data_IF_623359693393
#
_entry.id   IF_623359693393
#
_cell.length_a   1.000
_cell.length_b   1.000
_cell.length_c   1.000
_cell.angle_alpha   90.00
_cell.angle_beta   90.00
_cell.angle_gamma   90.00
#
_symmetry.space_group_name_H-M   'P 1'
#
loop_
_entity.id
_entity.type
_entity.pdbx_description
1 polymer ?
#
# COMPACT_ATOMS: atom_id res chain seq x y z
N UNK A 1 18.95 -84.92 47.87
CA UNK A 1 18.99 -85.14 46.80
C UNK A 1 18.43 -83.40 46.18
N UNK A 2 19.16 -82.13 46.76
CA UNK A 2 18.31 -81.17 46.20
C UNK A 2 18.53 -80.71 44.78
N UNK A 3 17.34 -80.38 44.16
CA UNK A 3 16.93 -79.77 42.44
C UNK A 3 17.79 -78.63 42.56
N UNK A 4 18.46 -78.80 41.55
CA UNK A 4 18.71 -76.92 41.27
C UNK A 4 17.77 -75.79 40.45
N UNK A 5 16.92 -74.54 41.12
CA UNK A 5 16.54 -73.99 40.28
C UNK A 5 16.77 -73.16 39.67
N UNK A 6 16.91 -73.13 37.84
CA UNK A 6 17.62 -72.06 37.44
C UNK A 6 17.15 -70.58 37.38
N UNK A 7 18.08 -69.73 37.29
CA UNK A 7 18.10 -68.39 37.66
C UNK A 7 17.37 -67.50 36.95
N UNK A 8 16.76 -66.57 36.39
CA UNK A 8 15.87 -65.47 36.01
C UNK A 8 16.74 -64.93 34.86
N UNK A 9 16.40 -64.87 33.45
CA UNK A 9 16.64 -64.23 32.29
C UNK A 9 16.99 -62.61 32.50
N UNK A 10 18.08 -61.92 32.52
CA UNK A 10 18.17 -60.41 32.20
C UNK A 10 16.88 -59.77 31.68
N UNK A 11 16.53 -58.62 32.06
CA UNK A 11 14.92 -57.87 31.82
C UNK A 11 15.74 -57.01 30.23
N UNK A 12 15.74 -57.10 29.18
CA UNK A 12 15.99 -56.21 27.81
C UNK A 12 15.62 -54.76 28.44
N UNK A 13 16.17 -53.87 28.50
CA UNK A 13 16.17 -52.20 28.42
C UNK A 13 16.06 -51.98 27.20
N UNK A 14 14.75 -51.33 26.82
CA UNK A 14 14.20 -50.46 25.72
C UNK A 14 14.38 -49.92 25.73
N UNK A 15 15.31 -49.21 24.79
CA UNK A 15 16.09 -47.37 24.32
C UNK A 15 14.49 -46.85 24.08
N UNK A 16 14.98 -45.51 25.06
CA UNK A 16 13.23 -44.60 24.36
C UNK A 16 13.31 -44.85 22.56
N UNK A 17 12.19 -44.44 22.08
CA UNK A 17 12.17 -44.04 20.20
C UNK A 17 12.32 -42.60 19.93
N UNK A 18 13.49 -42.18 20.58
CA UNK A 18 14.17 -40.72 20.20
C UNK A 18 14.11 -40.58 18.46
N UNK A 19 14.08 -41.40 18.28
CA UNK A 19 14.51 -41.45 16.42
C UNK A 19 13.51 -41.14 15.89
N UNK A 20 12.20 -41.74 16.12
CA UNK A 20 10.56 -41.57 15.68
C UNK A 20 10.13 -39.92 15.67
N UNK A 21 10.55 -39.34 17.27
CA UNK A 21 9.66 -38.34 17.46
C UNK A 21 10.67 -36.88 16.55
N UNK A 22 11.88 -37.00 16.48
CA UNK A 22 12.70 -35.90 15.41
C UNK A 22 12.41 -36.17 14.46
N UNK A 23 11.94 -37.31 13.65
CA UNK A 23 12.05 -37.48 12.12
C UNK A 23 10.45 -37.25 11.69
N UNK A 24 9.13 -37.32 12.90
CA UNK A 24 8.21 -36.62 12.81
C UNK A 24 8.16 -34.71 12.96
N UNK A 25 8.68 -34.33 13.88
CA UNK A 25 9.20 -32.91 14.04
C UNK A 25 9.83 -32.24 13.05
N UNK A 26 11.15 -33.03 12.18
CA UNK A 26 11.60 -32.46 11.14
C UNK A 26 10.31 -32.67 9.51
N UNK A 27 9.50 -33.55 9.48
CA UNK A 27 8.44 -33.59 8.86
C UNK A 27 8.06 -32.10 8.57
N UNK A 28 7.22 -32.19 9.93
CA UNK A 28 5.99 -30.94 9.82
C UNK A 28 7.06 -29.79 9.90
N UNK A 29 7.98 -29.08 10.05
CA UNK A 29 8.81 -28.56 10.21
C UNK A 29 9.01 -27.99 8.24
N UNK A 30 9.40 -29.10 7.71
CA UNK A 30 9.64 -29.05 6.09
C UNK A 30 8.32 -28.74 4.63
N UNK A 31 7.45 -29.24 5.69
CA UNK A 31 6.01 -29.15 5.00
C UNK A 31 5.62 -27.73 5.39
N UNK A 32 5.34 -27.06 6.70
CA UNK A 32 5.47 -25.93 7.03
C UNK A 32 6.19 -24.96 5.88
N UNK A 33 7.36 -24.96 5.82
CA UNK A 33 8.73 -24.58 5.21
C UNK A 33 8.14 -24.02 3.48
N UNK A 34 7.78 -25.59 2.88
CA UNK A 34 7.13 -25.19 1.56
C UNK A 34 5.87 -24.85 1.67
N UNK A 35 5.17 -24.66 2.59
CA UNK A 35 3.82 -23.98 2.83
C UNK A 35 3.85 -22.63 2.97
N UNK A 36 4.64 -21.86 3.63
CA UNK A 36 5.37 -20.87 3.45
C UNK A 36 5.97 -20.13 2.23
N UNK A 37 6.65 -21.03 1.57
CA UNK A 37 7.25 -20.71 0.31
C UNK A 37 6.03 -20.53 -0.59
N UNK A 38 5.57 -21.27 -0.39
CA UNK A 38 4.40 -21.61 -2.08
C UNK A 38 3.30 -20.07 -1.42
N UNK A 39 2.79 -19.40 -0.63
CA UNK A 39 2.29 -18.51 -0.37
C UNK A 39 2.73 -17.05 -0.23
N UNK A 40 4.08 -17.21 -0.18
CA UNK A 40 5.08 -16.26 -0.38
C UNK A 40 5.10 -16.35 -2.16
N UNK A 41 5.31 -17.34 -3.13
CA UNK A 41 5.28 -17.49 -4.32
C UNK A 41 4.28 -16.74 -5.05
N UNK A 42 2.95 -17.33 -4.30
CA UNK A 42 1.48 -16.62 -4.84
C UNK A 42 0.76 -14.95 -4.43
N UNK A 43 1.63 -14.61 -3.61
CA UNK A 43 1.69 -13.38 -2.98
C UNK A 43 0.64 -12.36 -3.91
N UNK A 44 1.31 -12.23 -5.24
CA UNK A 44 0.73 -11.95 -6.48
C UNK A 44 -0.45 -12.07 -6.63
N UNK A 45 -0.89 -12.97 -6.68
CA UNK A 45 -2.72 -13.28 -6.87
C UNK A 45 -3.39 -12.79 -5.63
N UNK A 46 -2.75 -12.81 -4.66
CA UNK A 46 -3.15 -12.13 -3.11
C UNK A 46 -3.76 -10.51 -2.92
N UNK A 47 -2.52 -10.64 -3.63
CA UNK A 47 -2.40 -8.67 -3.09
C UNK A 47 -2.90 -8.02 -4.47
N UNK A 48 -2.29 -8.26 -5.66
CA UNK A 48 -2.88 -7.89 -6.92
C UNK A 48 -3.82 -8.17 -7.63
N UNK A 49 -4.33 -7.51 -8.09
CA UNK A 49 -6.19 -7.55 -8.79
C UNK A 49 -5.98 -6.37 -10.10
N UNK A 50 -4.70 -6.69 -11.12
CA UNK A 50 -4.42 -5.61 -12.40
C UNK A 50 -5.76 -6.33 -12.98
N UNK A 51 -6.68 -4.89 -13.62
CA UNK A 51 -7.59 -4.90 -14.75
C UNK A 51 -6.89 -4.33 -16.00
N UNK A 52 -7.11 -5.56 -17.06
CA UNK A 52 -6.36 -5.04 -18.27
C UNK A 52 -7.41 -4.49 -19.13
N UNK A 53 -6.54 -3.31 -19.94
CA UNK A 53 -7.12 -2.32 -20.42
C UNK A 53 -6.33 -1.68 -21.51
N UNK A 54 -7.24 -1.49 -22.72
CA UNK A 54 -6.30 -0.66 -23.70
C UNK A 54 -6.59 1.02 -22.39
N UNK A 55 -5.19 1.80 -23.68
CA UNK A 55 -5.15 3.36 -23.23
C UNK A 55 -6.65 3.73 -23.88
N UNK A 56 -7.15 3.35 -25.04
CA UNK A 56 -8.27 3.91 -25.47
C UNK A 56 -9.54 4.01 -25.07
N UNK A 57 -9.59 2.59 -23.89
CA UNK A 57 -10.71 2.02 -23.03
C UNK A 57 -10.58 3.07 -21.69
N UNK A 58 -9.56 3.64 -20.94
CA UNK A 58 -9.18 4.25 -19.86
C UNK A 58 -9.31 5.47 -20.25
N UNK A 59 -9.17 6.65 -21.39
CA UNK A 59 -9.35 8.13 -21.70
C UNK A 59 -10.93 8.42 -21.36
N UNK A 60 -11.16 9.53 -21.38
CA UNK A 60 -12.84 9.70 -21.00
C UNK A 60 -12.56 11.10 -21.42
N UNK A 61 -14.10 12.14 -21.77
CA UNK A 61 -13.88 13.46 -21.69
C UNK A 61 -13.18 14.36 -20.18
N UNK A 62 -12.02 14.67 -20.35
CA UNK A 62 -11.44 15.21 -19.46
C UNK A 62 -10.17 14.38 -18.65
N UNK A 63 -9.66 13.15 -19.52
CA UNK A 63 -8.50 12.55 -18.89
C UNK A 63 -8.09 11.99 -20.29
N UNK A 64 -6.73 12.08 -20.20
CA UNK A 64 -6.26 11.84 -21.39
C UNK A 64 -4.66 11.55 -20.90
N UNK A 65 -4.22 10.42 -21.84
CA UNK A 65 -3.12 9.60 -21.87
C UNK A 65 -2.02 10.85 -21.18
N UNK A 66 -1.22 9.90 -20.38
CA UNK A 66 -0.19 10.31 -20.01
C UNK A 66 1.26 9.76 -19.70
N UNK A 67 2.51 10.24 -19.97
CA UNK A 67 2.83 11.89 -20.41
C UNK A 67 2.26 11.56 -22.31
N UNK A 68 2.20 10.47 -22.57
CA UNK A 68 1.30 10.18 -24.01
C UNK A 68 0.95 8.79 -24.11
N UNK A 69 0.44 8.68 -25.17
CA UNK A 69 -0.01 7.08 -25.63
C UNK A 69 0.87 6.40 -25.79
N UNK A 70 1.77 6.63 -26.10
CA UNK A 70 3.06 5.62 -26.78
C UNK A 70 4.30 5.30 -25.19
N UNK A 71 4.20 6.34 -24.01
CA UNK A 71 4.96 5.86 -23.21
C UNK A 71 3.91 6.17 -22.14
N UNK A 72 2.69 5.62 -22.33
CA UNK A 72 1.88 5.40 -21.49
C UNK A 72 2.45 5.32 -19.77
N UNK A 73 1.83 5.85 -18.31
CA UNK A 73 2.17 6.02 -17.48
C UNK A 73 1.17 6.19 -16.33
N UNK A 74 -0.30 6.85 -16.86
CA UNK A 74 -1.36 7.31 -16.53
C UNK A 74 -2.47 8.03 -17.27
N UNK A 75 -3.64 8.85 -16.43
CA UNK A 75 -3.92 10.00 -17.05
C UNK A 75 -3.58 10.50 -16.25
N UNK A 76 -4.61 12.09 -17.09
CA UNK A 76 -4.13 13.61 -16.58
C UNK A 76 -5.42 14.42 -17.06
N UNK A 77 -5.88 14.86 -16.15
CA UNK A 77 -6.71 16.30 -16.17
C UNK A 77 -5.89 17.26 -15.71
N UNK A 78 -6.81 18.36 -15.97
CA UNK A 78 -6.32 20.03 -16.33
C UNK A 78 -7.59 20.36 -15.56
N UNK A 79 -7.17 21.34 -14.85
CA UNK A 79 -8.33 21.94 -14.36
C UNK A 79 -8.76 23.54 -15.57
N UNK A 80 -9.81 23.99 -15.46
CA UNK A 80 -10.40 24.87 -16.04
C UNK A 80 -9.23 25.94 -16.37
N UNK A 81 -8.40 26.49 -15.20
CA UNK A 81 -7.40 27.48 -15.73
C UNK A 81 -5.80 27.26 -15.52
N UNK A 82 -5.21 28.17 -14.83
CA UNK A 82 -3.87 27.45 -14.64
C UNK A 82 -3.38 26.65 -13.22
N UNK A 83 -3.04 25.19 -13.45
CA UNK A 83 -3.17 24.40 -12.41
C UNK A 83 -2.02 25.23 -11.51
N UNK A 84 -2.30 25.19 -10.18
CA UNK A 84 -1.79 25.85 -9.11
C UNK A 84 -0.95 24.77 -8.11
N UNK A 85 -1.21 23.60 -8.45
CA UNK A 85 -0.41 22.45 -8.11
C UNK A 85 -0.88 21.27 -8.77
N UNK A 86 0.00 20.22 -8.71
CA UNK A 86 -0.14 18.73 -9.40
C UNK A 86 -0.51 17.09 -8.30
N UNK A 87 -1.81 16.86 -8.46
CA UNK A 87 -1.90 15.40 -7.58
C UNK A 87 -1.42 14.22 -8.14
N UNK A 88 -0.75 13.80 -7.76
CA UNK A 88 -0.74 12.49 -8.43
C UNK A 88 -0.98 11.38 -7.44
N UNK A 89 -1.96 10.63 -8.43
CA UNK A 89 -3.09 9.83 -7.25
C UNK A 89 -2.55 8.20 -7.55
N UNK A 90 -2.25 7.72 -6.53
CA UNK A 90 -2.06 5.98 -6.72
C UNK A 90 -3.40 5.08 -6.09
N UNK A 91 -3.87 4.67 -7.41
CA UNK A 91 -5.25 3.60 -6.60
C UNK A 91 -4.68 2.07 -6.30
N UNK A 92 -5.66 2.01 -5.66
CA UNK A 92 -5.84 0.97 -4.85
C UNK A 92 -5.46 -0.77 -5.70
N UNK A 93 -5.51 -2.05 -5.12
CA UNK A 93 -4.53 -2.93 -5.77
C UNK A 93 -5.74 -2.99 -6.80
N UNK A 94 -6.84 -3.34 -7.05
CA UNK A 94 -8.01 -3.54 -7.77
C UNK A 94 -8.49 -2.59 -9.23
N UNK A 95 -8.68 -3.29 -9.87
CA UNK A 95 -8.80 -2.08 -11.08
C UNK A 95 -7.30 -1.56 -12.07
N UNK A 96 -8.10 -0.10 -12.67
CA UNK A 96 -7.11 0.24 -13.34
C UNK A 96 -7.31 1.78 -13.02
N UNK A 97 -6.72 3.01 -13.92
CA UNK A 97 -6.34 4.28 -13.39
C UNK A 97 -7.76 5.08 -13.85
N UNK A 98 -8.21 4.49 -14.81
CA UNK A 98 -9.41 5.48 -15.40
C UNK A 98 -10.84 4.79 -14.66
N UNK A 99 -10.78 4.13 -13.60
CA UNK A 99 -11.82 3.92 -12.44
C UNK A 99 -11.93 4.60 -11.30
N UNK A 100 -10.66 5.62 -11.28
CA UNK A 100 -10.34 6.60 -10.52
C UNK A 100 -10.56 8.08 -10.68
N UNK A 101 -11.51 8.53 -12.20
CA UNK A 101 -11.86 9.98 -12.37
C UNK A 101 -12.90 10.56 -11.23
N UNK A 102 -13.22 9.74 -10.17
CA UNK A 102 -13.53 11.11 -9.26
C UNK A 102 -12.57 11.83 -8.69
N UNK A 103 -10.74 11.18 -8.60
CA UNK A 103 -10.32 12.06 -8.15
C UNK A 103 -10.59 13.35 -8.84
N UNK A 104 -9.97 13.59 -10.07
CA UNK A 104 -10.27 14.24 -11.22
C UNK A 104 -11.48 15.03 -10.94
N UNK A 105 -12.41 14.64 -11.24
CA UNK A 105 -13.59 15.35 -11.21
C UNK A 105 -13.59 16.19 -9.67
N UNK A 106 -13.14 16.07 -8.29
CA UNK A 106 -13.15 16.44 -7.37
C UNK A 106 -11.84 17.69 -7.15
N UNK A 107 -10.77 17.41 -7.64
CA UNK A 107 -10.07 18.18 -7.79
C UNK A 107 -9.21 18.62 -8.17
N UNK A 108 -9.46 18.41 -10.09
CA UNK A 108 -9.84 19.76 -11.04
C UNK A 108 -11.16 21.08 -10.59
N UNK A 109 -11.51 20.78 -10.18
CA UNK A 109 -12.28 22.01 -9.59
C UNK A 109 -11.86 23.36 -8.41
N UNK A 110 -10.65 22.12 -8.02
CA UNK A 110 -10.03 23.18 -6.98
C UNK A 110 -8.35 23.81 -7.10
N UNK A 111 -8.74 23.23 -9.02
CA UNK A 111 -7.34 24.31 -9.78
C UNK A 111 -6.26 23.47 -9.41
N UNK A 112 -6.26 22.57 -9.53
CA UNK A 112 -5.41 20.70 -9.18
C UNK A 112 -5.50 20.78 -10.55
N UNK A 113 -3.97 20.24 -10.88
CA UNK A 113 -4.03 18.99 -12.27
C UNK A 113 -3.94 17.68 -11.65
N UNK A 114 -4.18 16.93 -11.94
CA UNK A 114 -4.98 15.38 -11.59
C UNK A 114 -3.68 14.45 -12.65
N UNK A 115 -2.68 13.81 -12.09
CA UNK A 115 -2.56 13.00 -11.98
C UNK A 115 -3.00 11.48 -12.09
N UNK A 116 -3.33 10.15 -12.74
CA UNK A 116 -3.82 9.16 -12.11
C UNK A 116 -3.03 8.38 -12.58
N UNK A 117 -1.82 7.91 -11.91
CA UNK A 117 -1.31 6.82 -11.97
C UNK A 117 -1.63 5.47 -12.49
N UNK A 118 -0.91 4.70 -13.42
CA UNK A 118 -0.79 3.33 -13.72
C UNK A 118 0.41 2.62 -13.15
N UNK A 119 -0.20 1.53 -12.52
CA UNK A 119 1.08 0.57 -12.02
C UNK A 119 1.45 -0.49 -13.32
N UNK A 120 2.85 -0.51 -13.18
CA UNK A 120 3.38 -1.82 -13.93
C UNK A 120 2.37 -2.92 -14.27
N UNK A 121 2.55 -3.41 -15.00
CA UNK A 121 1.57 -4.70 -15.10
C UNK A 121 0.12 -4.44 -15.18
N UNK A 122 -0.22 -2.99 -14.47
CA UNK A 122 -1.63 -3.05 -15.06
C UNK A 122 -2.26 -2.38 -16.36
N UNK A 123 -3.45 -2.07 -16.23
CA UNK A 123 -4.39 -1.36 -17.78
C UNK A 123 -3.43 -1.70 -18.81
N UNK A 124 -2.96 -0.57 -19.50
CA UNK A 124 -2.19 -1.38 -20.98
C UNK A 124 -0.49 -1.41 -20.63
N UNK A 125 0.06 -1.62 -19.67
CA UNK A 125 1.26 -1.62 -18.85
C UNK A 125 1.77 -2.66 -19.04
N UNK A 126 2.96 -2.98 -19.46
CA UNK A 126 3.87 -4.17 -19.37
C UNK A 126 4.33 -3.85 -17.84
N UNK A 127 5.36 -5.40 -17.41
CA UNK A 127 6.37 -4.86 -16.03
C UNK A 127 5.86 -6.15 -15.24
N UNK A 128 6.65 -5.93 -13.76
CA UNK A 128 5.73 -6.69 -13.13
C UNK A 128 5.54 -5.72 -11.74
N UNK A 129 5.06 -6.90 -11.39
CA UNK A 129 4.01 -6.58 -9.83
C UNK A 129 5.15 -6.79 -8.42
N UNK A 130 4.78 -5.66 -7.32
CA UNK A 130 4.84 -5.96 -6.17
C UNK A 130 5.79 -4.24 -5.69
N UNK A 131 6.00 -4.23 -4.63
CA UNK A 131 6.46 -3.04 -4.12
C UNK A 131 7.63 -2.65 -4.44
N UNK A 132 8.46 -3.18 -4.96
CA UNK A 132 9.63 -2.35 -5.60
C UNK A 132 9.65 -2.24 -6.73
N UNK A 133 8.64 -2.84 -8.01
CA UNK A 133 8.30 -2.15 -8.67
C UNK A 133 7.34 -1.23 -8.95
N UNK A 134 6.49 -0.83 -7.77
CA UNK A 134 5.21 0.18 -8.34
C UNK A 134 6.12 1.24 -7.29
N UNK A 135 7.42 1.39 -6.49
CA UNK A 135 7.96 2.40 -5.99
C UNK A 135 8.80 2.92 -6.87
N UNK A 136 9.47 1.88 -7.43
CA UNK A 136 10.38 2.55 -8.50
C UNK A 136 9.87 3.27 -9.55
N UNK A 137 8.56 2.84 -10.30
CA UNK A 137 7.89 3.45 -11.07
C UNK A 137 7.22 4.59 -10.64
N UNK A 138 6.67 4.98 -9.58
CA UNK A 138 6.11 6.07 -8.64
C UNK A 138 6.85 7.00 -8.81
N UNK A 139 8.91 6.95 -8.65
CA UNK A 139 10.02 7.81 -8.38
C UNK A 139 9.65 8.24 -9.73
N UNK A 140 10.22 7.39 -10.61
CA UNK A 140 10.24 8.21 -12.42
C UNK A 140 8.72 8.62 -12.83
N UNK A 141 7.95 8.49 -12.55
CA UNK A 141 6.90 9.07 -12.42
C UNK A 141 6.66 10.50 -11.44
N UNK A 142 6.66 10.72 -10.84
CA UNK A 142 7.06 11.77 -9.71
C UNK A 142 8.25 12.65 -10.77
N UNK A 143 9.35 12.44 -10.78
CA UNK A 143 10.32 12.98 -11.37
C UNK A 143 9.75 13.08 -12.82
N UNK A 144 9.08 12.71 -13.44
CA UNK A 144 8.79 13.32 -14.91
C UNK A 144 7.61 14.38 -14.82
N UNK A 145 6.66 14.06 -13.60
CA UNK A 145 5.60 15.15 -13.18
C UNK A 145 6.41 16.48 -13.06
N UNK A 146 7.59 16.45 -12.12
CA UNK A 146 8.24 17.79 -11.54
C UNK A 146 8.64 18.20 -12.96
N UNK A 147 9.66 17.98 -14.02
CA UNK A 147 9.84 18.24 -15.27
C UNK A 147 9.01 18.97 -16.12
N UNK A 148 7.93 18.11 -16.23
CA UNK A 148 6.83 18.82 -17.29
C UNK A 148 5.67 19.83 -16.41
N UNK A 149 5.49 19.99 -15.50
CA UNK A 149 4.64 21.14 -14.35
C UNK A 149 5.16 21.58 -13.61
N UNK A 150 6.41 21.28 -12.98
CA UNK A 150 6.71 22.11 -12.24
C UNK A 150 6.49 21.58 -10.85
N UNK A 151 5.94 22.28 -9.31
CA UNK A 151 5.48 22.43 -8.08
C UNK A 151 4.72 23.43 -7.62
N UNK A 152 3.97 23.45 -7.05
CA UNK A 152 4.03 22.24 -6.01
C UNK A 152 3.13 21.10 -6.11
N UNK A 153 3.54 19.68 -5.79
CA UNK A 153 3.22 18.25 -6.25
C UNK A 153 2.75 17.42 -4.64
N UNK A 154 1.61 17.22 -5.04
CA UNK A 154 0.86 16.34 -3.76
C UNK A 154 1.09 14.76 -4.17
N UNK A 155 1.15 13.62 -3.62
CA UNK A 155 1.15 12.47 -3.50
C UNK A 155 -0.33 12.18 -2.40
N UNK A 156 -1.56 11.69 -3.31
CA UNK A 156 -2.45 10.58 -2.90
C UNK A 156 -2.62 9.04 -3.04
N UNK A 157 -2.61 8.28 -2.09
CA UNK A 157 -2.64 6.59 -2.00
C UNK A 157 -3.95 6.06 -1.41
N UNK A 158 -4.49 5.84 -1.96
CA UNK A 158 -5.83 4.62 -1.82
C UNK A 158 -5.50 3.34 -1.74
N UNK A 159 -5.84 2.73 -0.45
CA UNK A 159 -5.71 1.44 -0.26
C UNK A 159 -3.96 1.46 -0.70
N UNK A 160 -3.79 0.18 -1.84
CA UNK A 160 -2.96 -0.56 -1.84
C UNK A 160 -1.98 0.85 -2.10
N UNK A 161 -2.27 1.96 -3.07
CA UNK A 161 -1.56 2.96 -3.22
C UNK A 161 -0.98 4.41 -2.57
N UNK A 162 -1.99 3.90 -0.86
CA UNK A 162 -0.75 4.49 0.13
C UNK A 162 0.27 4.06 1.01
N UNK A 163 0.63 2.51 0.39
CA UNK A 163 1.60 2.04 0.65
C UNK A 163 2.88 2.77 -0.34
N UNK A 164 2.40 2.42 -1.87
CA UNK A 164 3.14 3.43 -2.68
C UNK A 164 3.23 4.30 -2.35
N UNK A 165 2.55 5.11 -2.30
CA UNK A 165 2.55 6.77 -1.96
C UNK A 165 3.64 7.34 -0.62
N UNK A 166 3.25 6.83 0.17
CA UNK A 166 4.57 6.89 1.21
C UNK A 166 6.13 6.68 1.27
N UNK A 167 5.82 5.56 0.53
CA UNK A 167 7.55 5.16 0.38
C UNK A 167 7.76 5.55 -0.70
N UNK A 168 6.95 6.21 -1.85
CA UNK A 168 8.04 7.03 -3.21
C UNK A 168 7.81 8.43 -2.35
N UNK A 169 7.20 9.13 -1.45
CA UNK A 169 7.11 10.26 -0.45
C UNK A 169 8.22 10.51 -0.13
N UNK A 170 9.10 9.12 0.70
CA UNK A 170 10.23 9.32 1.70
C UNK A 170 11.31 9.37 -0.14
N UNK A 171 11.56 8.54 -0.72
CA UNK A 171 12.55 8.92 -1.47
C UNK A 171 12.33 10.20 -2.97
N UNK A 172 11.43 11.04 -2.64
CA UNK A 172 11.73 11.80 -3.56
C UNK A 172 10.82 13.38 -2.36
N UNK A 173 11.87 13.03 -1.34
CA UNK A 173 11.23 14.21 -0.10
C UNK A 173 10.88 15.70 -0.78
N UNK A 174 11.98 16.11 -1.77
CA UNK A 174 11.72 17.89 -2.02
C UNK A 174 11.31 17.81 -3.16
N UNK A 175 10.77 16.63 -3.54
CA UNK A 175 10.17 16.81 -4.72
C UNK A 175 8.20 16.78 -4.46
N UNK A 176 7.85 16.16 -3.43
CA UNK A 176 6.87 16.25 -2.77
C UNK A 176 6.32 17.33 -1.49
N UNK A 177 5.18 17.58 -2.09
CA UNK A 177 4.48 19.61 -0.52
C UNK A 177 3.70 18.65 0.13
N UNK A 178 3.21 17.63 0.16
CA UNK A 178 2.10 16.68 0.95
C UNK A 178 1.97 15.75 0.78
N UNK A 179 1.30 15.00 1.25
CA UNK A 179 0.75 13.71 1.43
C UNK A 179 -0.37 13.42 1.67
N UNK A 180 -1.67 12.80 0.71
CA UNK A 180 -2.58 12.37 1.53
C UNK A 180 -2.78 10.61 1.30
N UNK A 181 -3.12 9.83 2.45
CA UNK A 181 -3.40 8.43 2.26
C UNK A 181 -4.99 7.57 2.66
N UNK A 182 -5.58 7.44 2.26
CA UNK A 182 -6.95 7.28 2.29
C UNK A 182 -7.10 5.92 2.04
N UNK A 183 -7.51 5.20 3.24
CA UNK A 183 -8.01 4.13 3.96
C UNK A 183 -6.68 3.09 4.38
N UNK A 184 -5.83 3.75 4.88
CA UNK A 184 -3.70 3.12 4.81
C UNK A 184 -3.86 2.16 6.30
N UNK A 185 -2.84 1.66 5.89
CA UNK A 185 -1.98 1.33 7.20
C UNK A 185 -0.66 1.52 7.62
N UNK A 186 -0.22 1.43 8.70
CA UNK A 186 0.91 1.19 9.28
C UNK A 186 1.74 0.55 8.78
N UNK A 187 2.04 -1.14 8.72
CA UNK A 187 2.38 -2.22 8.08
C UNK A 187 1.61 -3.51 7.77
N UNK A 188 1.83 -3.26 6.08
CA UNK A 188 1.34 -4.41 5.75
C UNK A 188 0.74 -5.59 6.19
N UNK A 189 1.82 -6.28 6.94
CA UNK A 189 2.18 -7.19 7.62
C UNK A 189 1.28 -7.52 9.23
N UNK A 190 0.74 -5.79 9.24
CA UNK A 190 -0.81 -6.63 10.39
C UNK A 190 -1.86 -6.42 9.78
N UNK A 191 -1.93 -5.56 8.78
CA UNK A 191 -3.37 -6.08 7.73
C UNK A 191 -3.53 -7.97 7.94
N UNK A 192 -2.19 -8.21 7.02
CA UNK A 192 -2.50 -9.74 6.91
C UNK A 192 -2.53 -10.21 8.19
N UNK A 193 -2.40 -9.94 9.30
CA UNK A 193 -1.81 -10.68 10.27
C UNK A 193 -3.73 -10.69 11.50
N UNK A 194 -3.90 -10.00 10.75
CA UNK A 194 -5.38 -9.17 11.36
C UNK A 194 -6.63 -10.34 10.15
N UNK A 195 -6.32 -10.75 9.02
CA UNK A 195 -7.30 -11.46 8.12
C UNK A 195 -6.57 -13.01 8.58
N UNK A 196 -5.37 -13.14 7.99
CA UNK A 196 -4.75 -14.43 8.86
C UNK A 196 -4.07 -14.47 9.95
N UNK A 197 -4.73 -14.63 11.37
CA UNK A 197 -3.71 -14.35 12.58
C UNK A 197 -2.90 -16.21 12.97
N UNK A 198 -3.19 -16.66 11.97
CA UNK A 198 -2.56 -18.33 11.69
C UNK A 198 -1.36 -17.90 10.72
N UNK A 199 -0.89 -16.83 10.09
CA UNK A 199 0.13 -17.31 9.16
C UNK A 199 1.11 -16.37 10.08
N UNK A 200 2.62 -16.17 9.93
CA UNK A 200 3.61 -15.19 10.46
C UNK A 200 3.73 -14.38 9.30
N UNK A 201 2.87 -13.96 9.13
CA UNK A 201 2.97 -12.76 7.91
C UNK A 201 4.25 -11.88 7.87
N UNK A 202 4.89 -11.60 9.26
CA UNK A 202 5.95 -10.78 9.48
C UNK A 202 7.19 -11.28 8.32
N UNK A 203 7.69 -12.74 7.86
CA UNK A 203 8.31 -13.56 7.48
C UNK A 203 8.18 -13.83 6.13
N UNK A 204 6.66 -14.21 5.83
CA UNK A 204 5.98 -14.17 4.02
C UNK A 204 6.09 -13.34 3.82
N UNK A 205 5.45 -12.42 3.87
CA UNK A 205 5.38 -10.86 3.08
C UNK A 205 6.67 -10.46 2.68
N UNK A 206 7.09 -11.00 1.25
CA UNK A 206 7.96 -10.24 0.29
C UNK A 206 7.89 -8.79 0.19
N UNK A 207 6.49 -8.11 0.26
CA UNK A 207 6.38 -6.71 -0.11
C UNK A 207 5.99 -6.24 1.28
N UNK A 208 6.69 -5.36 1.56
CA UNK A 208 6.34 -5.01 3.18
C UNK A 208 5.59 -3.71 3.62
N UNK A 209 5.59 -2.53 2.40
CA UNK A 209 4.62 -1.40 2.27
C UNK A 209 4.52 -1.13 3.85
N UNK A 210 5.72 -0.99 4.36
CA UNK A 210 6.39 0.17 5.81
C UNK A 210 5.82 1.24 5.96
N UNK A 211 4.36 1.89 5.94
CA UNK A 211 3.92 3.14 5.50
C UNK A 211 4.93 4.15 6.55
N UNK A 212 4.81 3.57 8.04
CA UNK A 212 5.01 4.17 9.14
C UNK A 212 6.44 4.62 9.37
N UNK A 213 7.73 3.00 8.71
CA UNK A 213 9.28 3.53 8.22
C UNK A 213 9.43 4.99 7.40
N UNK A 214 8.41 4.41 6.40
CA UNK A 214 8.51 5.13 4.80
C UNK A 214 8.32 6.81 5.66
N UNK A 215 7.76 7.23 6.14
CA UNK A 215 6.95 8.95 6.56
C UNK A 215 7.72 8.72 7.85
N UNK A 216 8.49 7.96 8.54
CA UNK A 216 9.44 8.61 9.24
C UNK A 216 10.61 9.98 9.27
N UNK A 217 10.13 10.88 9.89
CA UNK A 217 11.33 12.12 9.57
C UNK A 217 10.63 12.71 8.23
N UNK A 218 9.40 12.55 7.58
CA UNK A 218 9.01 12.97 6.47
C UNK A 218 9.00 14.49 6.29
N UNK A 219 8.83 15.39 7.15
CA UNK A 219 8.94 16.82 7.68
C UNK A 219 8.14 17.33 6.66
N UNK A 220 7.02 17.36 5.75
CA UNK A 220 5.85 18.00 5.29
C UNK A 220 4.42 17.28 5.77
N UNK A 221 3.45 18.18 5.22
CA UNK A 221 2.04 17.74 5.80
C UNK A 221 1.95 16.20 5.35
N UNK A 222 1.42 15.55 6.17
CA UNK A 222 0.42 13.99 5.43
C UNK A 222 -0.37 13.93 6.58
N UNK A 223 -1.57 13.63 5.68
CA UNK A 223 -2.74 13.32 6.15
C UNK A 223 -3.21 12.46 5.97
N UNK A 224 -4.08 11.55 7.16
CA UNK A 224 -4.25 10.31 7.07
C UNK A 224 -5.92 10.23 7.29
N UNK A 225 -6.89 9.65 6.39
CA UNK A 225 -8.23 9.34 6.04
C UNK A 225 -8.24 8.39 6.21
N UNK A 226 -9.55 7.77 7.36
CA UNK A 226 -9.67 6.47 7.69
C UNK A 226 -11.05 6.52 7.21
N UNK A 227 -12.04 4.96 6.86
CA UNK A 227 -12.76 5.03 6.58
C UNK A 227 -13.56 4.33 7.87
N UNK A 228 -14.58 4.46 8.46
CA UNK A 228 -14.85 4.25 10.24
C UNK A 228 -15.33 2.83 10.28
N UNK A 229 -16.00 2.70 9.36
CA UNK A 229 -16.78 0.96 8.94
C UNK A 229 -16.10 -0.09 8.22
N UNK A 230 -14.47 0.81 7.97
CA UNK A 230 -13.92 -0.46 6.86
C UNK A 230 -12.92 -1.30 7.28
N UNK A 231 -13.85 -2.75 6.91
CA UNK A 231 -14.01 -4.51 7.01
C UNK A 231 -12.59 -4.73 6.39
N UNK A 232 -12.27 -4.02 5.17
CA UNK A 232 -10.58 -4.32 4.70
C UNK A 232 -9.80 -4.35 5.24
N UNK A 233 -9.10 -2.54 5.03
CA UNK A 233 -8.70 -2.10 6.07
C UNK A 233 -8.86 -0.74 7.32
N UNK A 234 -9.22 -2.21 8.72
CA UNK A 234 -9.93 -1.54 9.80
C UNK A 234 -8.76 -0.42 10.06
N UNK A 235 -9.83 1.03 10.27
CA UNK A 235 -9.51 2.07 11.03
C UNK A 235 -8.49 2.21 11.85
N UNK A 236 -8.33 1.33 12.79
CA UNK A 236 -7.23 1.29 13.44
C UNK A 236 -6.00 1.14 13.73
N UNK A 237 -5.11 0.51 12.29
CA UNK A 237 -4.20 0.51 11.16
C UNK A 237 -3.92 2.04 10.46
N UNK A 238 -5.07 2.79 10.40
CA UNK A 238 -4.77 4.20 9.61
C UNK A 238 -4.29 5.02 10.87
N UNK A 239 -5.05 4.73 11.89
CA UNK A 239 -4.76 5.09 13.07
C UNK A 239 -3.40 5.35 13.90
N UNK A 240 -3.11 4.08 13.73
CA UNK A 240 -1.79 3.57 14.20
C UNK A 240 -0.94 3.90 13.42
N UNK A 241 -0.73 4.38 12.08
CA UNK A 241 -0.34 5.25 11.38
C UNK A 241 -0.03 6.40 11.68
N UNK A 242 -1.28 7.25 11.51
CA UNK A 242 -1.15 8.39 12.07
C UNK A 242 -0.42 9.35 13.74
N UNK A 243 -1.01 7.81 14.46
CA UNK A 243 -0.23 8.05 15.82
C UNK A 243 1.56 8.42 15.90
N UNK A 244 1.91 7.10 15.14
CA UNK A 244 3.55 6.77 14.63
C UNK A 244 4.46 8.60 13.52
N UNK A 245 3.01 8.97 13.25
CA UNK A 245 4.14 10.51 12.05
C UNK A 245 4.64 11.55 12.47
N UNK A 246 5.33 11.85 12.51
CA UNK A 246 5.92 13.15 12.89
C UNK A 246 4.87 14.63 12.37
N UNK A 247 4.96 15.63 13.39
CA UNK A 247 4.30 17.45 12.55
C UNK A 247 4.69 17.14 11.38
N UNK A 248 3.83 18.26 10.15
CA UNK A 248 2.33 18.50 10.47
C UNK A 248 1.57 17.61 10.50
N UNK A 249 1.24 16.88 10.92
CA UNK A 249 -0.12 15.64 10.52
C UNK A 249 -1.60 15.75 11.15
N UNK A 250 -2.18 15.37 10.25
CA UNK A 250 -3.83 15.13 10.42
C UNK A 250 -4.57 13.99 10.16
N UNK A 251 -5.72 13.58 11.19
CA UNK A 251 -6.30 12.61 11.01
C UNK A 251 -7.68 13.00 10.69
N UNK A 252 -8.35 12.16 9.54
CA UNK A 252 -9.81 12.28 9.08
C UNK A 252 -10.68 10.92 9.39
N UNK A 253 -11.40 11.11 9.89
CA UNK A 253 -12.24 10.27 10.18
C UNK A 253 -13.60 10.08 9.16
N UNK A 254 -14.17 9.45 8.56
CA UNK A 254 -15.10 9.62 7.43
C UNK A 254 -15.96 8.35 7.92
N UNK A 255 -16.99 9.32 8.71
CA UNK A 255 -18.02 8.71 9.55
C UNK A 255 -18.69 8.14 7.84
N UNK A 256 -19.88 6.52 8.86
CA UNK A 256 -20.26 5.47 7.97
C UNK A 256 -19.69 5.05 7.00
N UNK A 257 -18.95 5.50 6.64
CA UNK A 257 -17.98 4.88 5.40
C UNK A 257 -17.37 3.66 5.46
N UNK A 258 -17.10 3.05 4.52
CA UNK A 258 -16.34 1.43 4.20
C UNK A 258 -15.37 1.98 3.33
N UNK A 259 -14.63 0.58 2.90
CA UNK A 259 -13.67 0.82 1.90
C UNK A 259 -13.35 1.01 0.90
N UNK A 260 -14.88 0.81 -0.12
CA UNK A 260 -15.33 0.97 -0.96
C UNK A 260 -15.84 2.55 -1.27
N UNK A 261 -17.15 2.79 -0.35
CA UNK A 261 -17.72 3.36 -0.75
C UNK A 261 -17.37 5.25 0.08
N UNK A 262 -16.32 5.11 0.62
CA UNK A 262 -15.92 6.49 1.62
C UNK A 262 -15.75 7.59 0.70
N UNK A 263 -15.88 7.71 -1.47
CA UNK A 263 -15.99 8.37 -1.83
C UNK A 263 -17.39 9.66 -1.88
N UNK A 264 -18.71 8.59 -1.67
CA UNK A 264 -19.98 8.98 -0.98
C UNK A 264 -19.80 9.71 -0.06
N UNK A 265 -18.94 9.88 0.92
CA UNK A 265 -19.12 10.09 2.38
C UNK A 265 -18.42 11.55 1.96
N UNK A 266 -17.79 12.06 1.37
CA UNK A 266 -16.82 13.26 1.07
C UNK A 266 -17.53 13.61 0.58
N UNK A 267 -17.11 15.40 0.29
CA UNK A 267 -17.52 16.49 -0.42
C UNK A 267 -16.56 17.59 -0.48
N UNK A 268 -17.20 18.31 -1.52
CA UNK A 268 -16.08 19.50 -1.84
C UNK A 268 -15.23 20.38 -0.91
N UNK A 269 -16.15 20.90 0.35
CA UNK A 269 -15.45 20.80 1.45
C UNK A 269 -14.38 20.25 2.29
N UNK A 270 -14.86 19.08 2.03
CA UNK A 270 -13.94 18.16 2.53
C UNK A 270 -12.14 17.98 1.95
N UNK A 271 -12.55 18.62 0.35
CA UNK A 271 -11.18 18.16 -0.55
C UNK A 271 -10.11 19.45 -0.19
N UNK A 272 -11.59 20.61 0.04
CA UNK A 272 -10.93 22.05 0.25
C UNK A 272 -9.99 21.53 1.43
N UNK A 273 -10.35 21.39 2.50
CA UNK A 273 -9.19 21.10 3.68
C UNK A 273 -8.49 20.32 3.66
N UNK A 274 -8.28 18.85 2.88
CA UNK A 274 -7.68 18.19 2.57
C UNK A 274 -6.29 18.95 1.65
N UNK A 275 -6.65 19.58 1.28
CA UNK A 275 -5.50 20.46 0.00
C UNK A 275 -4.97 21.53 0.43
N UNK A 276 -5.92 22.46 1.05
CA UNK A 276 -5.24 23.42 1.59
C UNK A 276 -4.42 23.09 2.74
N UNK A 277 -4.59 22.13 3.96
CA UNK A 277 -3.56 22.02 4.89
C UNK A 277 -2.11 20.97 4.11
N UNK A 278 -2.48 20.25 3.07
CA UNK A 278 -1.18 19.15 2.31
C UNK A 278 -0.47 20.48 1.38
N UNK A 279 -0.81 21.88 1.00
CA UNK A 279 -0.10 23.00 0.20
C UNK A 279 0.45 23.80 1.72
N UNK A 280 0.18 23.72 2.82
CA UNK A 280 0.54 24.87 3.83
C UNK A 280 2.22 24.15 3.93
N UNK A 281 2.65 25.43 3.98
CA UNK A 281 4.57 25.91 4.27
C UNK A 281 4.98 25.01 5.62
N UNK A 282 5.94 24.09 5.44
CA UNK A 282 6.40 23.58 6.41
C UNK A 282 6.58 24.46 7.31
N UNK A 283 6.46 23.90 8.63
CA UNK A 283 6.59 24.78 9.86
C UNK A 283 8.00 25.67 9.68
N UNK A 284 8.13 26.89 10.05
CA UNK A 284 9.04 27.51 9.90
C UNK A 284 10.41 27.04 11.41
N UNK A 285 11.09 26.26 11.17
CA UNK A 285 12.00 26.12 12.37
C UNK A 285 12.73 27.42 12.46
N UNK A 286 12.45 28.39 13.69
CA UNK A 286 13.28 29.31 14.54
C UNK A 286 14.50 28.16 15.14
N UNK A 287 15.85 28.93 14.38
CA UNK A 287 16.99 28.38 14.72
C UNK A 287 17.48 28.93 16.54
#
# INVERSE_FOLDING_TARGET
>A
MPAIVPAPAPARLVSPRTGSVRRGVLRWLGAGLVLLAGISMLQDHFLYFPDKASVDDMVSPGLRAWPGPQDFRGLVAEPAGPARATAMVFHGNAGHAGHRDYYASALTKLGLRVILAEYPAYGPRTGTLGERSFVADAEQSIALARRQFGGPLLLIGESLGAGVAAAAAARQRESVAGVLLITPWDKLAHIASHHYPWLPAGWVLRDRYDSAASLEGFGRPVMVAVAERDTIVPARFGQALYASLGEPRRLAVIGGAGHNDWTGHVDTAWWQEAVAFLLSPPPTTNK
#
